data_IF_892166005510
#
_entry.id   IF_892166005510
#
_cell.length_a   1.000
_cell.length_b   1.000
_cell.length_c   1.000
_cell.angle_alpha   90.00
_cell.angle_beta   90.00
_cell.angle_gamma   90.00
#
_symmetry.space_group_name_H-M   'P 1'
#
loop_
_entity.id
_entity.type
_entity.pdbx_description
1 polymer ?
#
# COMPACT_ATOMS: atom_id res chain seq x y z
N UNK A 1 -23.95 -44.52 63.88
CA UNK A 1 -24.42 -44.21 62.85
C UNK A 1 -24.30 -42.87 62.09
N UNK A 2 -23.43 -42.06 61.05
CA UNK A 2 -22.79 -41.24 60.73
C UNK A 2 -23.73 -41.03 59.31
N UNK A 3 -24.90 -39.64 59.37
CA UNK A 3 -25.54 -39.72 58.04
C UNK A 3 -24.97 -39.14 56.65
N UNK A 4 -24.84 -39.74 55.48
CA UNK A 4 -24.18 -39.48 54.40
C UNK A 4 -25.03 -38.75 53.75
N UNK A 5 -24.70 -37.27 53.49
CA UNK A 5 -25.20 -36.46 52.46
C UNK A 5 -24.45 -36.70 51.13
N UNK A 6 -25.03 -37.34 50.92
CA UNK A 6 -24.98 -37.15 48.87
C UNK A 6 -25.48 -35.99 48.39
N UNK A 7 -24.57 -35.07 48.22
CA UNK A 7 -24.65 -33.63 47.40
C UNK A 7 -25.10 -34.32 46.00
N UNK A 8 -26.79 -34.68 45.47
CA UNK A 8 -26.92 -34.80 44.09
C UNK A 8 -26.46 -33.40 43.25
N UNK A 9 -25.55 -33.06 42.80
CA UNK A 9 -25.46 -32.17 41.79
C UNK A 9 -26.13 -31.89 40.21
N UNK A 10 -27.11 -31.50 40.37
CA UNK A 10 -27.69 -31.34 38.63
C UNK A 10 -26.42 -31.71 37.49
N UNK A 11 -26.74 -32.42 36.68
CA UNK A 11 -26.24 -32.66 35.53
C UNK A 11 -26.54 -31.20 35.00
N UNK A 12 -25.96 -30.40 34.41
CA UNK A 12 -26.02 -28.71 33.61
C UNK A 12 -25.74 -29.67 32.72
N UNK A 13 -27.29 -29.47 31.93
CA UNK A 13 -27.17 -29.98 30.64
C UNK A 13 -26.89 -28.86 29.47
N UNK A 14 -25.95 -29.80 28.87
CA UNK A 14 -25.29 -28.61 27.57
C UNK A 14 -26.29 -27.98 26.46
N UNK A 15 -26.58 -26.81 26.65
CA UNK A 15 -27.52 -25.81 25.61
C UNK A 15 -26.77 -26.26 24.16
N UNK A 16 -27.75 -25.97 23.71
CA UNK A 16 -27.01 -26.21 22.10
C UNK A 16 -26.43 -24.93 21.26
N UNK A 17 -25.47 -25.02 20.59
CA UNK A 17 -25.42 -23.94 19.52
C UNK A 17 -26.14 -22.74 19.19
N UNK A 18 -26.05 -21.70 19.80
CA UNK A 18 -26.33 -20.45 18.75
C UNK A 18 -25.20 -20.04 18.35
N UNK A 19 -24.17 -20.99 18.05
CA UNK A 19 -23.30 -20.43 16.88
C UNK A 19 -23.71 -20.19 15.48
N UNK A 20 -23.67 -18.99 14.78
CA UNK A 20 -23.99 -18.34 13.73
C UNK A 20 -25.40 -17.42 13.47
N UNK A 21 -25.61 -16.40 13.80
CA UNK A 21 -26.05 -15.12 12.75
C UNK A 21 -26.21 -13.82 12.87
N UNK A 22 -24.36 -13.65 13.55
CA UNK A 22 -24.02 -12.30 13.26
C UNK A 22 -23.13 -12.03 11.75
N UNK A 23 -24.14 -12.58 10.75
CA UNK A 23 -23.85 -12.14 9.23
C UNK A 23 -22.50 -12.00 9.07
N UNK A 24 -22.09 -11.94 7.71
CA UNK A 24 -21.04 -12.21 6.51
C UNK A 24 -21.25 -10.64 6.27
N UNK A 25 -21.48 -9.58 7.00
CA UNK A 25 -21.43 -8.50 6.42
C UNK A 25 -19.63 -8.16 6.55
N UNK A 26 -19.21 -7.56 5.21
CA UNK A 26 -18.26 -6.83 5.39
C UNK A 26 -18.09 -5.79 6.42
N UNK A 27 -17.67 -5.56 7.48
CA UNK A 27 -17.52 -4.51 8.61
C UNK A 27 -17.19 -2.78 7.76
N UNK A 28 -17.68 -2.31 7.91
CA UNK A 28 -17.47 -0.75 7.10
C UNK A 28 -15.85 -0.57 7.31
N UNK A 29 -14.82 -0.89 7.94
CA UNK A 29 -13.64 -0.48 7.91
C UNK A 29 -12.83 -1.91 6.75
N UNK A 30 -13.53 -2.55 6.56
CA UNK A 30 -12.86 -3.58 5.34
C UNK A 30 -13.46 -2.82 3.65
N UNK A 31 -14.27 -1.79 3.93
CA UNK A 31 -14.99 -1.27 2.73
C UNK A 31 -13.97 0.21 2.68
N UNK A 32 -13.90 0.87 4.05
CA UNK A 32 -12.87 2.20 4.14
C UNK A 32 -11.40 1.63 3.37
N UNK A 33 -10.87 0.63 4.04
CA UNK A 33 -9.67 0.28 3.70
C UNK A 33 -9.61 0.38 2.06
N UNK A 34 -10.22 -0.53 1.73
CA UNK A 34 -10.97 -0.82 0.19
C UNK A 34 -10.75 0.79 -0.49
N UNK A 35 -11.18 1.43 0.19
CA UNK A 35 -11.44 3.08 -0.83
C UNK A 35 -10.60 3.80 -0.68
N UNK A 36 -9.51 3.35 0.58
CA UNK A 36 -8.09 3.93 0.42
C UNK A 36 -7.24 3.51 -0.23
N UNK A 37 -7.02 2.09 -0.89
CA UNK A 37 -6.62 1.40 -1.94
C UNK A 37 -6.98 1.70 -3.10
N UNK A 38 -7.75 1.53 -3.38
CA UNK A 38 -8.32 1.50 -4.67
C UNK A 38 -8.10 3.44 -5.19
N UNK A 39 -8.34 4.54 -4.52
CA UNK A 39 -8.12 6.04 -4.44
C UNK A 39 -6.58 5.89 -5.07
N UNK A 40 -6.00 6.13 -3.72
CA UNK A 40 -4.29 6.02 -3.99
C UNK A 40 -3.77 4.85 -4.77
N UNK A 41 -4.11 3.42 -4.85
CA UNK A 41 -3.58 2.63 -6.06
C UNK A 41 -4.06 2.93 -7.37
N UNK A 42 -5.24 3.61 -7.51
CA UNK A 42 -5.48 4.26 -9.03
C UNK A 42 -4.94 5.25 -9.41
N UNK A 43 -4.83 6.25 -8.54
CA UNK A 43 -4.28 7.64 -8.39
C UNK A 43 -2.87 6.94 -8.89
N UNK A 44 -2.42 6.34 -8.46
CA UNK A 44 -0.70 6.11 -8.89
C UNK A 44 -0.70 4.95 -9.95
N UNK A 45 -1.24 4.68 -10.51
CA UNK A 45 -1.78 3.65 -11.12
C UNK A 45 -2.04 4.73 -12.99
N UNK A 46 -2.43 5.86 -12.93
CA UNK A 46 -2.58 6.80 -13.21
C UNK A 46 -1.53 7.63 -13.80
N UNK A 47 -0.86 8.02 -12.76
CA UNK A 47 0.73 8.31 -13.06
C UNK A 47 1.67 7.76 -13.60
N UNK A 48 1.50 6.15 -13.42
CA UNK A 48 2.49 5.40 -14.13
C UNK A 48 2.09 5.49 -15.33
N UNK A 49 0.58 4.53 -15.47
CA UNK A 49 0.48 5.10 -17.09
C UNK A 49 0.61 6.02 -17.84
N UNK A 50 0.44 7.45 -17.08
CA UNK A 50 1.11 8.90 -18.06
C UNK A 50 2.29 8.91 -18.59
N UNK A 51 3.08 8.02 -17.27
CA UNK A 51 4.92 8.18 -17.84
C UNK A 51 4.83 6.98 -18.84
N UNK A 52 4.74 6.18 -18.59
CA UNK A 52 4.75 4.74 -19.52
C UNK A 52 4.22 4.79 -20.82
N UNK A 53 2.81 5.00 -20.91
CA UNK A 53 2.06 4.67 -22.29
C UNK A 53 1.22 5.93 -22.74
N UNK A 54 1.43 7.40 -22.10
CA UNK A 54 1.15 8.26 -22.14
C UNK A 54 -0.41 8.55 -22.43
N UNK A 55 -0.96 8.31 -21.58
CA UNK A 55 -2.36 7.70 -21.57
C UNK A 55 -2.78 9.08 -20.32
N UNK A 56 -3.97 9.41 -20.25
CA UNK A 56 -4.62 10.29 -19.32
C UNK A 56 -3.83 11.57 -19.54
N UNK A 57 -3.65 11.97 -20.55
CA UNK A 57 -2.57 13.45 -20.64
C UNK A 57 -1.17 13.02 -20.51
N UNK A 58 -0.97 11.82 -20.47
CA UNK A 58 1.11 11.77 -20.15
C UNK A 58 0.89 11.87 -21.23
N UNK A 59 2.66 12.13 -21.06
CA UNK A 59 3.79 12.26 -21.99
C UNK A 59 4.41 11.34 -22.80
N UNK A 60 4.85 10.27 -21.88
CA UNK A 60 4.56 8.78 -22.36
C UNK A 60 6.32 8.62 -21.98
N UNK A 61 6.49 7.53 -22.38
CA UNK A 61 7.80 7.04 -21.39
C UNK A 61 9.27 7.81 -22.44
N UNK A 62 9.36 8.09 -23.79
CA UNK A 62 10.59 9.09 -23.91
C UNK A 62 10.69 10.27 -23.66
N UNK A 63 9.33 11.42 -23.85
CA UNK A 63 9.72 12.58 -22.68
C UNK A 63 9.41 12.50 -21.50
N UNK A 64 9.18 11.15 -20.59
CA UNK A 64 9.44 10.69 -19.50
C UNK A 64 10.55 11.24 -19.73
N UNK A 65 11.14 10.33 -19.83
CA UNK A 65 12.98 10.14 -19.75
C UNK A 65 13.96 11.27 -20.17
N UNK A 66 13.40 11.93 -20.84
CA UNK A 66 14.43 13.32 -21.27
C UNK A 66 14.04 14.27 -19.95
N UNK A 67 12.85 14.33 -19.14
CA UNK A 67 12.57 15.05 -17.80
C UNK A 67 13.54 14.01 -16.67
N UNK A 68 13.66 12.74 -16.42
CA UNK A 68 14.34 12.12 -15.71
C UNK A 68 15.98 12.23 -15.86
N UNK A 69 16.27 12.63 -17.38
CA UNK A 69 17.49 13.06 -17.88
C UNK A 69 18.11 14.10 -16.99
N UNK A 70 16.88 15.09 -16.77
CA UNK A 70 17.32 16.43 -16.63
C UNK A 70 17.61 16.52 -15.34
N UNK A 71 16.64 16.00 -14.66
CA UNK A 71 17.18 15.24 -12.73
C UNK A 71 18.26 14.80 -12.91
N UNK A 72 19.16 14.50 -13.59
CA UNK A 72 20.13 13.82 -13.25
C UNK A 72 20.45 12.27 -13.10
N UNK A 73 19.02 11.60 -13.28
CA UNK A 73 19.16 10.07 -13.73
C UNK A 73 19.63 9.88 -14.86
N UNK A 74 20.93 8.72 -14.93
CA UNK A 74 21.41 8.75 -15.94
C UNK A 74 21.42 6.88 -16.53
N UNK A 75 21.21 5.99 -17.66
CA UNK A 75 20.38 6.30 -18.79
C UNK A 75 18.68 7.36 -18.17
N UNK A 76 17.92 8.32 -18.35
CA UNK A 76 17.08 8.64 -17.99
C UNK A 76 16.03 7.99 -18.23
N UNK A 77 15.37 7.44 -19.66
CA UNK A 77 14.49 6.52 -19.96
C UNK A 77 14.50 5.47 -19.12
N UNK A 78 16.11 5.17 -18.96
CA UNK A 78 16.01 3.53 -17.74
C UNK A 78 15.08 3.81 -16.28
N UNK A 79 15.43 4.99 -15.86
CA UNK A 79 14.70 5.81 -14.50
C UNK A 79 13.29 5.92 -14.90
N UNK A 80 12.85 6.72 -16.25
CA UNK A 80 11.70 6.39 -16.93
C UNK A 80 10.83 5.02 -16.36
N UNK A 81 11.28 4.30 -16.83
CA UNK A 81 10.67 2.56 -16.78
C UNK A 81 10.74 2.60 -15.68
N UNK A 82 11.89 2.42 -14.88
CA UNK A 82 11.70 1.81 -13.42
C UNK A 82 10.28 2.76 -12.84
N UNK A 83 10.30 4.31 -12.62
CA UNK A 83 9.82 4.87 -11.71
C UNK A 83 8.22 4.60 -12.28
N UNK A 84 8.33 4.89 -13.80
CA UNK A 84 6.96 4.40 -14.24
C UNK A 84 6.06 3.38 -13.69
N UNK A 85 7.05 1.85 -14.47
CA UNK A 85 6.44 0.30 -13.94
C UNK A 85 6.31 0.52 -11.98
N UNK A 86 6.77 0.93 -11.23
CA UNK A 86 7.14 0.99 -9.97
C UNK A 86 5.10 2.01 -9.75
N UNK A 87 5.01 2.96 -10.30
CA UNK A 87 3.58 3.57 -9.88
C UNK A 87 2.66 2.61 -10.47
N UNK A 88 2.62 2.40 -11.85
CA UNK A 88 1.92 1.72 -12.07
C UNK A 88 1.63 0.30 -11.79
N UNK A 89 2.34 -0.28 -11.79
CA UNK A 89 1.97 -1.79 -11.12
C UNK A 89 2.15 -2.10 -9.57
N UNK A 90 2.66 -1.01 -8.67
CA UNK A 90 2.36 -1.09 -7.25
C UNK A 90 1.59 -0.29 -7.09
N UNK A 91 0.85 0.91 -7.59
CA UNK A 91 -0.24 1.23 -7.56
C UNK A 91 -1.62 0.28 -8.05
N UNK A 92 -1.75 -0.73 -9.26
CA UNK A 92 -2.52 -1.88 -9.15
C UNK A 92 -2.63 -2.81 -8.43
N UNK A 93 -1.28 -3.18 -7.31
CA UNK A 93 -0.96 -3.74 -6.89
C UNK A 93 -1.90 -3.50 -4.75
N UNK A 94 -1.43 -2.31 -5.15
CA UNK A 94 -2.07 -1.19 -3.70
C UNK A 94 -3.77 -1.52 -4.17
N UNK A 95 -4.00 -1.13 -5.22
CA UNK A 95 -5.67 -1.06 -5.27
C UNK A 95 -6.20 -2.21 -5.12
N UNK A 96 -5.67 -3.32 -5.54
CA UNK A 96 -6.30 -4.96 -5.62
C UNK A 96 -5.94 -5.52 -4.33
N UNK A 97 -4.85 -4.91 -3.63
CA UNK A 97 -4.48 -5.56 -2.31
C UNK A 97 -3.96 -6.61 -2.53
N UNK A 98 -2.75 -6.91 -3.38
CA UNK A 98 -2.19 -8.02 -4.18
C UNK A 98 -0.51 -7.56 -4.00
N UNK A 99 -0.08 -8.79 -3.33
CA UNK A 99 1.35 -8.18 -3.02
C UNK A 99 1.53 -6.78 -1.72
N UNK A 100 0.43 -6.73 -0.85
CA UNK A 100 0.24 -5.22 -0.53
C UNK A 100 1.60 -4.68 -0.05
N UNK A 101 2.44 -5.37 0.91
CA UNK A 101 3.60 -5.28 1.44
C UNK A 101 4.96 -4.98 0.71
N UNK A 102 5.05 -5.05 -0.79
CA UNK A 102 6.07 -4.72 -2.41
C UNK A 102 5.05 -3.98 -2.87
N UNK A 103 3.60 -3.41 -2.97
CA UNK A 103 2.75 -2.53 -3.84
C UNK A 103 3.39 -1.36 -2.79
N UNK A 104 3.48 -1.36 -1.84
CA UNK A 104 3.75 0.11 -0.62
C UNK A 104 4.87 0.31 -0.90
N UNK A 105 5.99 -0.79 -0.71
CA UNK A 105 7.60 -0.25 -1.10
C UNK A 105 7.55 0.84 -2.25
N UNK A 106 7.11 -0.11 -3.23
CA UNK A 106 7.40 0.73 -4.96
C UNK A 106 6.74 2.11 -4.35
N UNK A 107 5.48 2.31 -3.84
CA UNK A 107 4.69 3.41 -4.29
C UNK A 107 5.79 4.32 -2.57
N UNK A 108 6.23 3.97 -1.82
CA UNK A 108 7.36 4.48 -1.14
C UNK A 108 8.54 5.28 -1.70
N UNK A 109 8.81 4.17 -2.09
CA UNK A 109 10.07 4.83 -3.08
C UNK A 109 10.03 5.76 -4.19
N UNK A 110 8.89 5.29 -5.27
CA UNK A 110 9.05 6.44 -5.88
C UNK A 110 8.97 7.75 -5.24
N UNK A 111 7.68 7.92 -4.31
CA UNK A 111 7.69 9.08 -3.32
C UNK A 111 8.95 9.72 -2.62
N UNK A 112 9.59 9.06 -2.15
CA UNK A 112 10.95 9.00 -1.56
C UNK A 112 11.92 10.09 -2.69
N UNK A 113 11.83 9.40 -3.95
CA UNK A 113 12.44 9.56 -5.26
C UNK A 113 12.04 10.88 -5.55
N UNK A 114 10.78 11.20 -5.58
CA UNK A 114 9.85 12.41 -5.80
C UNK A 114 10.07 13.68 -5.23
N UNK A 115 10.37 13.35 -3.97
CA UNK A 115 10.47 14.67 -3.04
C UNK A 115 11.91 14.94 -2.86
N UNK A 116 12.78 13.90 -3.24
CA UNK A 116 14.40 14.00 -2.72
C UNK A 116 14.67 14.76 -4.33
N UNK A 117 14.36 14.58 -5.57
CA UNK A 117 14.84 14.92 -6.97
C UNK A 117 13.95 16.23 -7.59
N UNK A 118 12.43 16.29 -7.26
CA UNK A 118 11.10 17.41 -7.77
C UNK A 118 10.66 17.91 -6.48
N UNK A 119 10.70 17.96 -5.36
CA UNK A 119 9.76 18.40 -4.64
C UNK A 119 10.01 19.19 -3.99
N UNK A 120 11.57 18.64 -2.84
CA UNK A 120 12.17 18.93 -1.45
C UNK A 120 12.53 20.36 -1.78
N UNK A 121 12.73 20.89 -2.97
CA UNK A 121 13.62 22.25 -3.23
C UNK A 121 12.22 23.56 -2.99
N UNK A 122 11.07 22.66 -3.29
CA UNK A 122 9.74 24.03 -3.45
C UNK A 122 9.10 23.77 -2.16
N UNK A 123 9.73 23.74 -1.17
CA UNK A 123 9.00 23.32 0.06
C UNK A 123 8.24 22.56 0.65
N UNK A 124 6.95 22.72 1.72
CA UNK A 124 6.28 21.55 2.29
C UNK A 124 5.02 21.92 1.13
N UNK A 125 4.13 22.90 0.93
CA UNK A 125 2.97 23.05 0.62
C UNK A 125 2.72 22.43 -0.69
N UNK A 126 2.37 22.13 -1.36
CA UNK A 126 1.60 21.75 -2.63
C UNK A 126 1.44 22.39 -3.16
N UNK A 127 0.73 23.73 -2.99
CA UNK A 127 0.09 24.46 -3.82
C UNK A 127 1.64 25.43 -4.55
N UNK A 128 2.88 25.44 -3.71
CA UNK A 128 3.69 25.24 -4.43
C UNK A 128 4.63 24.70 -5.07
N UNK A 129 4.20 23.44 -5.32
CA UNK A 129 4.85 22.34 -5.73
C UNK A 129 6.04 21.18 -4.80
N UNK A 130 5.09 21.12 -3.58
CA UNK A 130 6.14 21.11 -2.38
C UNK A 130 6.10 19.42 -1.83
N UNK A 131 6.38 19.15 -0.64
CA UNK A 131 6.42 18.07 -0.83
C UNK A 131 5.32 17.31 -0.12
N UNK A 132 4.17 17.97 0.19
CA UNK A 132 2.87 17.71 1.34
C UNK A 132 2.26 16.82 0.80
N UNK A 133 1.74 16.23 -1.11
CA UNK A 133 1.14 15.41 -1.47
C UNK A 133 2.30 14.19 -1.53
N UNK A 134 3.07 13.94 -1.63
CA UNK A 134 4.19 12.54 -1.54
C UNK A 134 4.19 12.27 -0.22
N UNK A 135 3.61 12.69 0.92
CA UNK A 135 3.85 12.40 1.80
C UNK A 135 2.76 11.71 2.70
N UNK A 136 1.91 12.36 2.03
CA UNK A 136 0.52 11.81 1.81
C UNK A 136 0.52 10.62 1.64
N UNK A 137 0.51 10.38 0.05
CA UNK A 137 0.54 9.15 -0.30
C UNK A 137 1.49 8.00 -0.01
N UNK A 138 2.86 8.65 0.51
CA UNK A 138 3.88 7.24 1.42
C UNK A 138 3.87 6.91 2.45
N UNK A 139 2.66 7.68 3.28
CA UNK A 139 2.27 7.76 4.64
C UNK A 139 1.01 6.78 4.70
N UNK A 140 0.12 7.04 3.72
CA UNK A 140 -0.95 6.01 3.10
C UNK A 140 -0.32 4.80 2.91
N UNK A 141 0.38 4.33 2.06
CA UNK A 141 0.92 3.29 1.78
C UNK A 141 1.49 2.89 2.30
N UNK A 142 2.41 3.19 3.73
CA UNK A 142 3.02 2.51 4.62
C UNK A 142 2.04 1.90 5.63
N UNK A 143 0.35 2.97 6.02
CA UNK A 143 -0.57 2.67 7.11
C UNK A 143 -1.13 1.47 6.50
N UNK A 144 -1.61 1.11 4.83
CA UNK A 144 -2.14 -0.15 4.45
C UNK A 144 -1.15 -0.87 4.64
N UNK A 145 0.34 -1.31 4.50
CA UNK A 145 1.16 -2.08 4.80
C UNK A 145 1.09 -2.45 6.21
N UNK A 146 0.93 -1.90 7.24
CA UNK A 146 0.76 -1.67 8.63
C UNK A 146 -0.64 -2.07 8.79
N UNK A 147 -1.58 -2.20 8.28
CA UNK A 147 -2.98 -2.75 8.61
C UNK A 147 -3.25 -3.79 7.77
N UNK A 148 -2.71 -3.93 6.84
CA UNK A 148 -2.70 -5.02 6.23
C UNK A 148 -3.57 -5.21 4.83
N UNK A 149 -3.97 -5.89 4.05
CA UNK A 149 -4.48 -5.90 2.52
C UNK A 149 -6.29 -5.70 3.10
N UNK A 150 -6.67 -6.45 3.83
CA UNK A 150 -7.93 -6.58 4.28
C UNK A 150 -8.49 -7.64 3.80
N UNK A 151 -10.22 -7.61 4.09
CA UNK A 151 -10.94 -9.06 3.89
C UNK A 151 -11.36 -8.57 2.35
N UNK A 152 -11.36 -7.72 1.34
CA UNK A 152 -11.72 -7.06 0.04
C UNK A 152 -10.49 -7.03 -0.74
N UNK A 153 -9.49 -7.67 -0.53
CA UNK A 153 -8.04 -7.90 -0.84
C UNK A 153 -7.80 -9.07 -2.15
N UNK A 154 -7.16 -9.35 -3.08
CA UNK A 154 -6.97 -10.06 -3.79
C UNK A 154 -5.68 -11.44 -3.01
N UNK A 155 -5.17 -10.41 -2.21
CA UNK A 155 -3.72 -11.25 -1.35
C UNK A 155 -4.60 -12.41 -0.24
N UNK A 156 -6.24 -12.50 0.12
CA UNK A 156 -6.69 -13.94 0.67
C UNK A 156 -6.76 -15.11 0.20
N UNK A 157 -6.22 -14.90 -0.73
CA UNK A 157 -5.91 -15.99 -1.54
C UNK A 157 -4.29 -16.94 -1.97
N UNK A 158 -3.83 -16.23 -1.81
CA UNK A 158 -2.66 -16.41 -1.51
C UNK A 158 -1.75 -16.22 -0.07
N UNK A 159 -2.27 -15.69 0.89
CA UNK A 159 -1.75 -15.55 2.03
C UNK A 159 -0.84 -14.78 2.39
N UNK A 160 -0.29 -13.70 1.27
CA UNK A 160 0.82 -12.78 1.34
C UNK A 160 1.06 -11.54 1.91
N UNK A 161 1.38 -11.12 3.20
CA UNK A 161 1.15 -9.91 3.71
C UNK A 161 -0.09 -10.17 4.76
N UNK A 162 0.55 -10.19 6.19
CA UNK A 162 -0.65 -10.13 7.32
C UNK A 162 -1.30 -8.99 7.65
N UNK A 163 -0.44 -7.93 7.53
CA UNK A 163 -0.17 -6.48 8.24
C UNK A 163 0.49 -6.83 9.12
N UNK A 164 1.07 -5.63 10.16
CA UNK A 164 1.87 -5.57 11.00
C UNK A 164 2.92 -4.79 10.75
N UNK A 165 3.75 -4.27 12.09
CA UNK A 165 4.82 -3.97 12.10
C UNK A 165 5.92 -4.39 11.21
N UNK A 166 6.36 -5.67 11.11
CA UNK A 166 7.14 -6.25 10.68
C UNK A 166 6.79 -6.16 8.61
N UNK A 167 5.53 -6.39 8.42
CA UNK A 167 5.25 -5.81 6.99
C UNK A 167 5.28 -4.28 6.86
N UNK A 168 5.34 -3.10 7.37
CA UNK A 168 5.38 -1.84 7.46
C UNK A 168 7.07 -1.41 7.52
N UNK A 169 8.04 -2.10 8.45
CA UNK A 169 9.15 -1.91 8.25
C UNK A 169 9.73 -2.72 7.18
N UNK A 170 9.24 -3.57 6.81
CA UNK A 170 9.47 -4.27 5.50
C UNK A 170 9.60 -2.93 4.39
N UNK A 171 8.17 -2.68 4.44
CA UNK A 171 8.08 -1.88 2.91
C UNK A 171 8.46 -0.73 2.92
N UNK A 172 9.21 0.07 4.19
CA UNK A 172 9.27 0.87 4.45
C UNK A 172 11.28 1.32 4.05
N UNK A 173 11.89 0.07 4.45
CA UNK A 173 13.01 -0.60 3.81
C UNK A 173 13.28 -0.87 3.16
N UNK A 174 12.77 -1.71 1.97
CA UNK A 174 13.05 -1.53 0.73
C UNK A 174 12.45 -0.60 -0.12
N UNK A 175 11.52 -0.05 0.16
CA UNK A 175 11.21 1.51 -0.37
C UNK A 175 12.18 2.34 -0.54
N UNK A 176 12.61 2.37 0.89
CA UNK A 176 14.06 3.47 1.07
C UNK A 176 15.36 3.19 0.14
N UNK A 177 15.53 1.37 0.68
CA UNK A 177 16.92 0.85 -0.57
C UNK A 177 16.99 1.61 -1.16
N UNK A 178 15.25 0.93 -2.56
CA UNK A 178 15.22 1.77 -3.89
C UNK A 178 15.03 2.32 -4.19
N UNK A 179 14.84 3.27 -3.03
CA UNK A 179 14.76 5.20 -3.58
C UNK A 179 16.26 5.51 -3.22
N UNK A 180 17.35 4.89 -2.63
CA UNK A 180 18.36 5.30 -2.14
C UNK A 180 19.31 5.12 -3.25
N UNK A 181 19.05 3.71 -3.89
CA UNK A 181 19.70 2.99 -5.00
C UNK A 181 19.61 3.76 -6.02
N UNK A 182 18.73 4.45 -6.23
CA UNK A 182 18.04 4.97 -7.78
C UNK A 182 18.73 6.39 -7.49
N UNK A 183 18.90 7.11 -6.74
CA UNK A 183 19.22 8.49 -6.23
C UNK A 183 21.05 8.34 -6.56
N UNK A 184 21.48 7.43 -6.28
CA UNK A 184 23.03 7.04 -6.10
C UNK A 184 23.24 6.77 -7.66
N UNK A 185 22.69 6.15 -8.50
CA UNK A 185 22.99 6.06 -9.81
C UNK A 185 22.76 7.08 -10.92
#
# INVERSE_FOLDING_TARGET
MPVNRTVHRPSATAAPATRNAFTARTPAADCGLLLIRLTFGLLMAGHGSQKLFGILGGHGLTETGKGFASLGYQPGKLFALIGGLSEFLGGLGLALGLFTPLAAAALIGVMINAMASVTAANGFWETDGGVEYNICIAVVALAVAAIGPGRLAVDRFFRWGRGGWPEAAFALGVGGIAAALSLAL
#
